data_IF_556477369971
#
_entry.id   IF_556477369971
#
_cell.length_a   1.000
_cell.length_b   1.000
_cell.length_c   1.000
_cell.angle_alpha   90.00
_cell.angle_beta   90.00
_cell.angle_gamma   90.00
#
_symmetry.space_group_name_H-M   'P 1'
#
loop_
_entity.id
_entity.type
_entity.pdbx_description
1 polymer ?
#
# COMPACT_ATOMS: atom_id res chain seq x y z
N UNK A 1 26.37 -20.52 -40.06
CA UNK A 1 27.73 -20.10 -39.03
C UNK A 1 27.21 -18.92 -38.56
N UNK A 2 27.12 -18.54 -37.39
CA UNK A 2 26.80 -17.40 -37.03
C UNK A 2 27.57 -16.63 -36.04
N UNK A 3 28.13 -15.46 -36.00
CA UNK A 3 29.35 -15.18 -35.27
C UNK A 3 29.86 -16.11 -33.97
N UNK A 4 30.86 -16.37 -33.51
CA UNK A 4 31.62 -17.41 -32.55
C UNK A 4 31.05 -16.23 -31.10
N UNK A 5 30.88 -16.80 -30.37
CA UNK A 5 30.55 -16.42 -29.08
C UNK A 5 31.63 -15.93 -28.54
N UNK A 6 31.27 -14.33 -28.26
CA UNK A 6 32.26 -13.12 -27.46
C UNK A 6 32.90 -13.94 -25.86
N UNK A 7 32.24 -14.68 -25.40
CA UNK A 7 32.53 -15.32 -24.12
C UNK A 7 32.68 -16.97 -24.48
N UNK A 8 33.95 -18.19 -24.08
CA UNK A 8 34.08 -19.02 -23.68
C UNK A 8 32.86 -19.68 -23.53
N UNK A 9 32.38 -20.98 -23.81
CA UNK A 9 31.24 -21.78 -23.41
C UNK A 9 31.05 -22.02 -21.70
N UNK A 10 31.86 -22.73 -21.42
CA UNK A 10 32.16 -22.47 -20.09
C UNK A 10 31.72 -21.06 -19.48
N UNK A 11 32.46 -19.61 -19.19
CA UNK A 11 32.24 -18.73 -18.70
C UNK A 11 30.69 -18.86 -19.14
N UNK A 12 30.17 -18.49 -19.80
CA UNK A 12 28.30 -18.42 -20.20
C UNK A 12 27.67 -19.15 -19.38
N UNK A 13 28.36 -20.78 -19.12
CA UNK A 13 27.65 -21.45 -18.14
C UNK A 13 27.93 -21.27 -16.46
N UNK A 14 29.37 -20.59 -15.86
CA UNK A 14 29.13 -19.83 -15.21
C UNK A 14 28.45 -18.49 -14.70
N UNK A 15 27.84 -17.78 -15.97
CA UNK A 15 27.18 -16.81 -15.94
C UNK A 15 25.26 -17.42 -15.65
N UNK A 16 25.21 -18.38 -16.29
CA UNK A 16 24.06 -18.84 -16.56
C UNK A 16 23.64 -19.64 -14.98
N UNK A 17 24.55 -20.19 -14.29
CA UNK A 17 24.49 -20.82 -12.75
C UNK A 17 24.74 -19.76 -12.01
N UNK A 18 25.14 -18.42 -12.41
CA UNK A 18 24.83 -17.23 -11.51
C UNK A 18 23.31 -16.71 -11.56
N UNK A 19 23.08 -16.63 -12.37
CA UNK A 19 21.49 -16.27 -12.36
C UNK A 19 20.13 -16.92 -12.06
N UNK A 20 20.66 -18.62 -12.13
CA UNK A 20 19.57 -19.24 -11.17
C UNK A 20 20.15 -19.27 -9.89
N UNK A 21 21.27 -19.24 -9.09
CA UNK A 21 21.83 -18.68 -7.87
C UNK A 21 21.19 -17.67 -7.20
N UNK A 22 21.47 -16.60 -8.00
CA UNK A 22 20.34 -14.78 -7.77
C UNK A 22 19.24 -15.46 -7.29
N UNK A 23 18.47 -16.32 -8.31
CA UNK A 23 17.12 -16.12 -8.38
C UNK A 23 16.64 -17.08 -7.24
N UNK A 24 17.61 -17.86 -6.13
CA UNK A 24 17.34 -18.92 -5.21
C UNK A 24 17.79 -18.00 -3.81
N UNK A 25 18.65 -17.21 -3.70
CA UNK A 25 19.07 -15.77 -2.67
C UNK A 25 17.93 -14.82 -2.86
N UNK A 26 16.91 -14.87 -3.45
CA UNK A 26 15.60 -14.09 -3.56
C UNK A 26 16.31 -12.95 -4.63
N UNK A 27 17.46 -12.63 -4.88
CA UNK A 27 17.64 -11.78 -5.72
C UNK A 27 17.11 -12.14 -7.12
N UNK A 28 17.32 -10.82 -7.56
CA UNK A 28 16.19 -10.67 -9.10
C UNK A 28 17.60 -10.57 -10.33
N UNK A 29 18.68 -11.20 -10.84
CA UNK A 29 19.02 -10.50 -11.55
C UNK A 29 18.49 -9.55 -13.12
N UNK A 30 18.57 -8.14 -12.87
CA UNK A 30 18.18 -7.91 -14.27
C UNK A 30 19.40 -7.61 -15.28
N UNK A 31 18.47 -7.76 -16.60
CA UNK A 31 19.28 -7.37 -18.01
C UNK A 31 20.13 -6.76 -17.46
N UNK A 32 20.38 -5.26 -17.13
CA UNK A 32 21.93 -4.66 -16.44
C UNK A 32 23.07 -5.76 -15.81
N UNK A 33 22.32 -6.41 -15.04
CA UNK A 33 23.16 -7.09 -14.44
C UNK A 33 23.95 -8.06 -14.67
N UNK A 34 23.03 -8.78 -15.39
CA UNK A 34 23.71 -9.61 -16.54
C UNK A 34 24.76 -9.33 -17.39
N UNK A 35 24.86 -7.79 -18.18
CA UNK A 35 25.42 -7.25 -18.98
C UNK A 35 26.60 -7.09 -17.89
N UNK A 36 26.74 -6.43 -17.32
CA UNK A 36 27.92 -6.02 -16.16
C UNK A 36 28.73 -7.02 -15.96
N UNK A 37 27.81 -8.05 -15.55
CA UNK A 37 28.80 -9.55 -15.22
C UNK A 37 29.40 -10.07 -16.16
N UNK A 38 28.95 -10.18 -17.54
CA UNK A 38 29.51 -10.46 -18.46
C UNK A 38 30.94 -9.70 -19.27
N UNK A 39 30.47 -8.36 -18.89
CA UNK A 39 32.15 -7.62 -19.04
C UNK A 39 32.65 -7.57 -18.18
N UNK A 40 32.45 -7.87 -17.14
CA UNK A 40 33.81 -8.20 -15.78
C UNK A 40 34.36 -9.35 -16.33
N UNK A 41 33.20 -10.37 -16.48
CA UNK A 41 33.74 -11.99 -17.21
C UNK A 41 34.96 -12.18 -18.22
N UNK A 42 34.76 -10.84 -19.11
CA UNK A 42 35.21 -10.68 -20.22
C UNK A 42 36.63 -10.48 -19.93
N UNK A 43 36.48 -9.28 -18.91
CA UNK A 43 37.97 -8.94 -18.74
C UNK A 43 38.95 -9.65 -18.02
N UNK A 44 38.47 -10.56 -17.01
CA UNK A 44 39.09 -11.69 -16.38
C UNK A 44 39.40 -12.55 -17.77
N UNK A 45 38.56 -13.30 -18.46
CA UNK A 45 39.23 -14.26 -19.40
C UNK A 45 40.16 -13.75 -20.61
N UNK A 46 39.79 -12.35 -21.00
CA UNK A 46 40.87 -11.82 -21.81
C UNK A 46 41.77 -10.79 -21.39
N UNK A 47 42.07 -11.15 -20.29
CA UNK A 47 43.34 -9.66 -19.43
C UNK A 47 43.30 -8.36 -19.95
N UNK A 48 41.90 -7.91 -20.44
CA UNK A 48 41.70 -6.50 -21.13
C UNK A 48 40.15 -6.08 -20.79
N UNK A 49 40.06 -4.82 -20.33
CA UNK A 49 39.18 -4.45 -20.83
C UNK A 49 38.62 -3.88 -21.85
N UNK A 50 37.11 -4.06 -22.11
CA UNK A 50 36.22 -3.98 -23.31
C UNK A 50 36.21 -2.47 -22.98
N UNK A 51 36.65 -1.81 -24.10
CA UNK A 51 35.90 -0.46 -24.37
C UNK A 51 34.45 -0.09 -24.49
N UNK A 52 33.80 -1.43 -24.87
CA UNK A 52 32.34 -0.67 -24.67
C UNK A 52 31.28 -2.01 -24.03
N UNK A 53 30.40 -1.90 -23.35
CA UNK A 53 30.04 -2.77 -22.76
C UNK A 53 29.16 -3.70 -23.36
N UNK A 54 28.86 -4.54 -22.92
CA UNK A 54 28.09 -6.22 -23.78
C UNK A 54 26.57 -4.90 -24.41
N UNK A 55 25.95 -5.57 -25.56
CA UNK A 55 25.13 -4.71 -25.92
C UNK A 55 23.95 -5.70 -25.98
N UNK A 56 22.51 -4.84 -26.03
CA UNK A 56 21.40 -5.39 -26.02
C UNK A 56 21.09 -6.66 -26.93
N UNK A 57 21.86 -6.75 -28.06
CA UNK A 57 22.20 -7.79 -28.81
C UNK A 57 22.35 -9.14 -28.34
N UNK A 58 23.56 -8.95 -27.55
CA UNK A 58 24.55 -9.95 -27.29
C UNK A 58 23.45 -10.76 -25.75
N UNK A 59 22.70 -9.86 -24.97
CA UNK A 59 22.33 -10.42 -24.07
C UNK A 59 20.78 -11.45 -24.64
N UNK A 60 20.01 -10.60 -26.26
CA UNK A 60 19.17 -11.25 -26.49
C UNK A 60 19.80 -12.62 -26.85
N UNK A 61 21.29 -12.84 -28.02
CA UNK A 61 21.13 -14.09 -28.19
C UNK A 61 21.86 -15.03 -27.52
N UNK A 62 22.29 -14.52 -25.85
CA UNK A 62 22.72 -15.29 -24.85
C UNK A 62 21.68 -15.97 -24.19
N UNK A 63 20.51 -15.41 -23.74
CA UNK A 63 18.98 -15.95 -23.58
C UNK A 63 18.60 -17.12 -24.52
N UNK A 64 18.60 -16.92 -25.94
CA UNK A 64 18.64 -17.39 -26.94
C UNK A 64 19.14 -19.11 -27.37
N UNK A 65 20.78 -19.05 -26.56
CA UNK A 65 21.45 -19.81 -26.08
C UNK A 65 21.38 -20.88 -25.37
N UNK A 66 20.44 -20.53 -23.83
CA UNK A 66 20.14 -20.60 -23.05
C UNK A 66 18.68 -21.06 -22.58
N UNK A 67 18.23 -22.08 -23.38
CA UNK A 67 16.23 -22.39 -23.29
C UNK A 67 16.19 -22.58 -21.68
N UNK A 68 16.77 -23.03 -20.88
CA UNK A 68 16.61 -22.92 -19.50
C UNK A 68 16.22 -21.22 -18.88
N UNK A 69 16.75 -20.01 -19.55
CA UNK A 69 16.54 -18.70 -19.23
C UNK A 69 15.39 -18.01 -19.92
N UNK A 70 14.29 -17.52 -18.97
CA UNK A 70 13.36 -16.63 -19.39
C UNK A 70 13.08 -15.28 -19.40
N UNK A 71 13.25 -14.13 -19.92
CA UNK A 71 13.16 -13.13 -19.46
C UNK A 71 11.32 -13.08 -19.32
N UNK A 72 10.87 -12.79 -17.36
CA UNK A 72 9.53 -12.19 -17.34
C UNK A 72 9.92 -11.83 -16.13
N UNK A 73 8.70 -10.42 -16.90
CA UNK A 73 8.00 -9.32 -16.44
C UNK A 73 7.46 -9.80 -14.60
N UNK A 74 9.21 -9.01 -13.76
CA UNK A 74 8.90 -9.11 -12.92
C UNK A 74 7.73 -8.38 -12.29
N UNK A 75 6.50 -8.63 -11.50
CA UNK A 75 5.75 -8.14 -10.80
C UNK A 75 6.25 -7.16 -9.29
N UNK A 76 6.44 -5.71 -9.75
CA UNK A 76 7.31 -5.68 -8.36
C UNK A 76 6.64 -5.45 -6.69
N UNK A 77 7.28 -6.91 -6.25
CA UNK A 77 6.84 -7.08 -5.09
C UNK A 77 8.21 -6.06 -3.45
N UNK A 78 7.00 -5.22 -3.20
CA UNK A 78 7.95 -4.55 -2.15
C UNK A 78 8.26 -5.67 -1.14
N UNK A 79 9.95 -5.47 -0.86
CA UNK A 79 10.84 -6.06 0.22
C UNK A 79 10.66 -7.19 1.49
N UNK A 80 9.31 -6.57 2.03
CA UNK A 80 9.03 -7.87 3.04
C UNK A 80 7.80 -8.55 3.11
N UNK A 81 8.04 -9.08 1.51
CA UNK A 81 6.35 -10.46 1.32
C UNK A 81 6.77 -11.93 1.60
N UNK A 82 8.00 -12.16 2.07
CA UNK A 82 8.59 -13.30 1.62
C UNK A 82 8.52 -13.63 3.26
N UNK A 83 8.07 -13.37 4.20
CA UNK A 83 7.60 -12.82 5.59
C UNK A 83 6.87 -14.41 5.89
N UNK A 84 6.17 -14.51 5.57
CA UNK A 84 5.02 -15.39 5.61
C UNK A 84 5.04 -16.62 5.63
N UNK A 85 5.80 -17.10 6.66
CA UNK A 85 5.72 -18.88 6.70
C UNK A 85 4.45 -19.79 7.10
N UNK A 86 5.14 -21.33 6.32
CA UNK A 86 3.53 -22.07 6.43
C UNK A 86 3.33 -22.35 7.75
N UNK A 87 4.53 -22.34 9.03
CA UNK A 87 3.89 -22.37 10.33
C UNK A 87 3.23 -21.23 10.99
N UNK A 88 3.23 -19.71 10.47
CA UNK A 88 2.67 -18.41 10.64
C UNK A 88 1.25 -18.24 10.29
N UNK A 89 1.10 -18.86 9.20
CA UNK A 89 -0.28 -19.41 8.37
C UNK A 89 -0.60 -20.60 9.19
N UNK A 90 -0.42 -21.63 9.79
CA UNK A 90 -0.87 -22.90 10.67
C UNK A 90 -1.33 -22.13 11.73
N UNK A 91 -0.57 -21.43 13.04
CA UNK A 91 -0.78 -21.03 14.07
C UNK A 91 -1.76 -19.64 13.85
N UNK A 92 -1.68 -18.67 12.56
CA UNK A 92 -2.98 -17.99 12.45
C UNK A 92 -4.24 -18.54 12.18
N UNK A 93 -4.26 -20.03 11.70
CA UNK A 93 -5.51 -20.78 11.51
C UNK A 93 -5.91 -21.12 12.71
N UNK A 94 -5.15 -21.69 13.69
CA UNK A 94 -5.72 -22.20 15.31
C UNK A 94 -5.90 -20.55 15.89
N UNK A 95 -5.82 -19.50 15.68
CA UNK A 95 -6.30 -18.71 16.44
C UNK A 95 -7.20 -18.43 15.57
N UNK A 96 -7.46 -17.90 14.23
CA UNK A 96 -9.03 -18.05 13.43
C UNK A 96 -9.95 -19.03 14.53
N UNK A 97 -9.90 -20.10 14.21
CA UNK A 97 -10.96 -21.13 14.77
C UNK A 97 -11.25 -21.56 16.15
N UNK A 98 -10.23 -20.88 17.09
CA UNK A 98 -10.68 -20.19 18.35
C UNK A 98 -11.47 -19.16 18.26
N UNK A 99 -10.95 -17.92 17.66
CA UNK A 99 -12.01 -17.16 17.46
C UNK A 99 -13.30 -17.51 16.55
N UNK A 100 -13.23 -18.05 15.41
CA UNK A 100 -14.56 -18.21 15.12
C UNK A 100 -15.85 -19.28 16.07
N UNK A 101 -14.85 -19.90 17.13
CA UNK A 101 -15.74 -21.08 17.72
C UNK A 101 -16.90 -20.01 18.86
N UNK A 102 -16.07 -18.74 19.04
CA UNK A 102 -16.54 -17.56 20.64
C UNK A 102 -17.96 -17.00 19.69
N UNK A 103 -18.11 -17.23 18.32
CA UNK A 103 -19.11 -16.60 17.76
C UNK A 103 -19.97 -17.57 16.38
N UNK A 104 -19.41 -18.76 16.78
CA UNK A 104 -20.24 -20.46 16.12
C UNK A 104 -20.42 -19.89 14.90
N UNK A 105 -18.95 -19.89 14.46
CA UNK A 105 -18.90 -19.67 13.03
C UNK A 105 -19.96 -19.43 12.44
N UNK A 106 -21.06 -18.41 12.89
CA UNK A 106 -21.95 -17.44 12.19
C UNK A 106 -21.58 -16.63 10.89
N UNK A 107 -21.75 -17.08 9.83
CA UNK A 107 -21.18 -15.75 8.63
C UNK A 107 -22.02 -14.34 9.07
N UNK A 108 -22.87 -14.39 9.82
CA UNK A 108 -23.45 -13.22 9.95
C UNK A 108 -22.79 -12.39 11.17
N UNK A 109 -21.59 -13.47 11.89
CA UNK A 109 -21.24 -12.46 13.09
C UNK A 109 -19.40 -12.49 12.71
N UNK A 110 -19.26 -12.57 11.14
CA UNK A 110 -17.96 -12.79 11.30
C UNK A 110 -17.51 -11.50 9.73
N UNK A 111 -16.64 -10.36 10.57
CA UNK A 111 -16.40 -9.18 9.61
C UNK A 111 -15.32 -9.20 9.13
N UNK A 112 -15.24 -8.70 8.22
CA UNK A 112 -13.68 -7.95 7.69
C UNK A 112 -13.40 -6.37 7.24
N UNK A 113 -12.67 -5.82 8.14
CA UNK A 113 -12.23 -4.12 7.81
C UNK A 113 -11.02 -4.60 7.14
N UNK A 114 -10.99 -2.92 6.26
CA UNK A 114 -9.73 -2.68 5.29
C UNK A 114 -10.10 -1.70 5.02
N UNK A 115 -9.00 -0.80 4.59
CA UNK A 115 -8.42 0.62 3.76
C UNK A 115 -8.44 0.06 2.43
N UNK A 116 -8.86 1.03 1.88
CA UNK A 116 -8.46 1.49 0.34
C UNK A 116 -8.39 3.19 0.33
N UNK A 117 -7.77 3.86 -0.85
CA UNK A 117 -7.14 5.21 -1.23
C UNK A 117 -8.11 5.35 -2.43
N UNK A 118 -8.83 6.26 -2.66
CA UNK A 118 -8.69 6.79 -4.02
C UNK A 118 -7.42 7.74 -4.30
N UNK A 119 -6.61 6.81 -5.55
CA UNK A 119 -6.15 8.08 -6.01
C UNK A 119 -6.65 7.69 -7.55
N UNK A 120 -6.48 8.82 -8.15
CA UNK A 120 -6.44 8.60 -9.62
C UNK A 120 -5.09 8.42 -10.24
N UNK A 121 -4.93 7.31 -10.64
CA UNK A 121 -3.36 6.53 -11.07
C UNK A 121 -3.23 7.62 -11.84
N UNK A 122 -1.69 7.81 -12.12
CA UNK A 122 -0.45 8.57 -12.66
C UNK A 122 0.11 7.37 -13.59
N UNK A 123 -0.79 6.49 -14.04
CA UNK A 123 -0.03 5.45 -15.22
C UNK A 123 -0.21 5.78 -16.44
N UNK A 124 1.25 5.24 -17.07
CA UNK A 124 1.54 5.96 -18.52
C UNK A 124 -0.19 5.10 -19.18
N UNK A 125 -0.72 6.00 -20.21
CA UNK A 125 -1.80 5.44 -21.13
C UNK A 125 -1.29 5.02 -22.17
N UNK A 126 -1.43 3.65 -22.79
CA UNK A 126 -1.25 3.37 -24.24
C UNK A 126 -2.10 3.92 -25.86
N UNK A 127 -1.51 4.85 -26.06
CA UNK A 127 -2.59 5.84 -26.78
C UNK A 127 -2.23 5.15 -28.34
N UNK A 128 -3.51 5.39 -29.28
CA UNK A 128 -3.20 4.94 -30.46
C UNK A 128 -2.98 6.66 -31.56
N UNK A 129 -1.85 6.74 -32.28
CA UNK A 129 -1.57 8.06 -32.30
C UNK A 129 -1.14 7.42 -33.96
N UNK A 130 -1.23 8.58 -34.87
CA UNK A 130 -0.84 8.67 -36.23
C UNK A 130 0.67 8.31 -36.30
N UNK A 131 0.96 7.73 -37.18
CA UNK A 131 2.58 7.10 -37.61
C UNK A 131 3.39 7.81 -37.78
N UNK A 132 3.20 8.90 -38.36
CA UNK A 132 4.18 10.65 -38.05
C UNK A 132 4.20 11.24 -36.49
N UNK A 133 3.50 10.94 -35.43
CA UNK A 133 3.06 11.76 -34.10
C UNK A 133 4.65 11.07 -33.78
N UNK A 134 6.00 11.78 -33.31
CA UNK A 134 6.76 12.03 -32.76
C UNK A 134 7.17 11.49 -31.00
N UNK A 135 6.11 12.97 -30.39
CA UNK A 135 5.45 12.87 -29.22
C UNK A 135 4.21 12.92 -29.18
N UNK A 136 3.49 12.30 -27.69
CA UNK A 136 2.15 12.47 -27.74
C UNK A 136 1.99 13.07 -25.86
N UNK A 137 1.58 13.79 -25.55
CA UNK A 137 1.08 14.18 -24.29
C UNK A 137 -0.38 14.15 -24.37
N UNK A 138 -0.73 13.67 -22.88
CA UNK A 138 -1.73 12.97 -22.40
C UNK A 138 -2.06 13.83 -21.13
N UNK A 139 -2.82 14.91 -21.15
CA UNK A 139 -3.30 15.61 -19.46
C UNK A 139 -3.53 14.65 -18.67
N UNK A 140 -2.96 15.02 -17.48
CA UNK A 140 -3.39 13.76 -16.08
C UNK A 140 -4.19 14.70 -15.53
N UNK A 141 -5.36 14.46 -15.09
CA UNK A 141 -6.54 14.41 -14.16
C UNK A 141 -6.21 13.90 -12.66
N UNK A 142 -5.27 14.89 -11.90
CA UNK A 142 -4.49 14.84 -10.93
C UNK A 142 -6.01 15.09 -10.32
N UNK A 143 -5.96 14.03 -8.49
CA UNK A 143 -6.54 14.62 -8.33
C UNK A 143 -6.06 16.13 -6.67
N UNK A 144 -6.82 16.68 -6.71
CA UNK A 144 -6.12 17.61 -5.43
C UNK A 144 -5.63 16.97 -4.31
N UNK A 145 -6.00 15.33 -3.55
CA UNK A 145 -6.31 15.13 -2.55
C UNK A 145 -6.54 13.63 -2.68
N UNK A 146 -5.66 12.89 -1.81
CA UNK A 146 -5.73 11.45 -1.26
C UNK A 146 -7.16 11.12 -0.33
N UNK A 147 -8.14 10.57 -0.89
CA UNK A 147 -9.48 10.04 0.01
C UNK A 147 -9.25 8.65 0.91
N UNK A 148 -9.27 8.46 2.05
CA UNK A 148 -9.14 7.20 2.37
C UNK A 148 -10.86 6.96 2.99
N UNK A 149 -11.06 5.57 1.96
CA UNK A 149 -12.15 4.85 2.15
C UNK A 149 -11.70 3.61 3.20
N UNK A 150 -12.28 3.72 4.71
CA UNK A 150 -12.72 2.41 5.54
C UNK A 150 -13.74 1.65 5.09
N UNK A 151 -13.88 0.41 4.60
CA UNK A 151 -14.79 -0.25 4.12
C UNK A 151 -14.87 -1.33 5.05
N UNK A 152 -16.20 -2.49 5.86
CA UNK A 152 -16.36 -3.21 6.38
C UNK A 152 -17.29 -4.06 6.12
N UNK A 153 -17.00 -5.30 5.86
CA UNK A 153 -18.00 -6.36 5.40
C UNK A 153 -18.44 -7.45 6.50
N UNK A 154 -19.60 -8.49 5.99
CA UNK A 154 -19.48 -9.19 7.10
C UNK A 154 -19.50 -10.99 6.04
N UNK A 155 -19.34 -12.08 6.39
CA UNK A 155 -19.08 -13.02 6.01
C UNK A 155 -20.16 -13.91 5.08
N UNK A 156 -21.25 -13.23 5.62
CA UNK A 156 -22.88 -13.39 4.86
C UNK A 156 -22.84 -12.31 3.75
N UNK A 157 -21.94 -11.19 4.10
CA UNK A 157 -22.20 -10.29 2.08
C UNK A 157 -22.63 -9.34 3.00
N UNK A 158 -22.91 -8.72 4.14
CA UNK A 158 -23.85 -7.63 4.75
C UNK A 158 -22.70 -6.45 4.53
N UNK A 159 -23.16 -5.07 4.11
CA UNK A 159 -22.05 -3.83 3.68
C UNK A 159 -22.26 -3.05 5.16
N UNK A 160 -21.70 -2.53 5.73
CA UNK A 160 -21.09 -1.53 6.51
C UNK A 160 -21.21 -0.27 5.50
N UNK A 161 -22.07 0.66 6.20
CA UNK A 161 -21.48 1.91 5.59
C UNK A 161 -20.24 2.38 5.80
N UNK A 162 -19.57 2.80 4.67
CA UNK A 162 -18.11 3.38 4.96
C UNK A 162 -17.50 4.66 5.40
N UNK A 163 -16.43 4.83 6.18
CA UNK A 163 -15.88 5.83 6.47
C UNK A 163 -15.35 6.80 5.50
N UNK A 164 -15.48 7.68 5.42
CA UNK A 164 -13.79 8.55 4.55
C UNK A 164 -13.25 9.74 5.47
N UNK A 165 -11.92 9.41 5.10
CA UNK A 165 -11.49 10.24 5.97
C UNK A 165 -10.46 11.11 4.86
N UNK A 166 -10.61 12.35 4.98
CA UNK A 166 -10.13 13.87 3.85
C UNK A 166 -9.04 14.30 4.98
N UNK A 167 -7.84 14.97 4.53
CA UNK A 167 -7.05 15.24 4.83
C UNK A 167 -7.16 16.99 5.03
N UNK A 168 -6.57 17.41 6.08
CA UNK A 168 -6.96 18.51 6.72
C UNK A 168 -7.67 18.58 8.16
N UNK A 169 -8.40 19.97 8.27
CA UNK A 169 -8.68 20.32 9.81
C UNK A 169 -10.42 20.53 9.44
N UNK A 170 -11.06 20.42 8.35
CA UNK A 170 -12.48 20.83 7.89
C UNK A 170 -12.95 20.10 7.15
N UNK A 171 -14.11 19.71 7.19
CA UNK A 171 -14.58 19.32 5.67
C UNK A 171 -15.97 20.45 5.51
N UNK A 172 -15.94 20.54 3.94
CA UNK A 172 -17.16 21.16 3.63
C UNK A 172 -18.17 21.09 3.79
N UNK A 173 -19.06 21.71 3.88
CA UNK A 173 -20.70 21.39 3.61
C UNK A 173 -21.06 20.54 2.13
N UNK A 174 -20.08 20.82 1.29
CA UNK A 174 -20.64 20.23 -0.29
C UNK A 174 -19.99 18.88 -0.04
N UNK A 175 -19.09 18.39 0.70
CA UNK A 175 -18.55 16.74 1.20
C UNK A 175 -19.63 16.49 1.54
N UNK A 176 -20.18 16.89 2.70
CA UNK A 176 -21.37 15.93 3.28
C UNK A 176 -22.49 16.03 2.47
N UNK A 177 -23.23 16.48 1.91
CA UNK A 177 -24.21 16.75 0.58
C UNK A 177 -23.84 15.91 -0.29
N UNK A 178 -23.00 15.57 -0.77
CA UNK A 178 -22.35 14.03 -1.76
C UNK A 178 -22.39 12.83 -0.55
N UNK A 179 -22.56 12.90 0.32
CA UNK A 179 -22.31 11.22 1.02
C UNK A 179 -23.79 10.64 0.57
N UNK A 180 -24.00 10.31 -0.48
CA UNK A 180 -25.03 9.17 -0.82
C UNK A 180 -25.43 8.08 -0.73
N UNK A 181 -24.77 7.46 -0.12
CA UNK A 181 -24.80 6.16 0.74
C UNK A 181 -25.23 6.83 2.57
N UNK A 182 -26.46 6.10 2.58
CA UNK A 182 -27.41 5.99 3.95
C UNK A 182 -26.45 5.68 4.59
N UNK A 183 -25.97 5.87 6.30
CA UNK A 183 -25.48 6.05 6.40
C UNK A 183 -23.71 6.31 6.79
N UNK A 184 -23.04 6.45 5.39
CA UNK A 184 -21.71 6.60 5.16
C UNK A 184 -21.29 7.78 6.13
N UNK A 185 -20.01 7.63 6.73
CA UNK A 185 -19.50 9.28 7.41
C UNK A 185 -18.37 9.31 7.04
N UNK A 186 -18.39 10.64 6.91
CA UNK A 186 -16.94 11.39 7.00
C UNK A 186 -16.47 12.32 8.43
N UNK A 187 -14.81 11.83 8.38
CA UNK A 187 -13.75 12.18 9.20
C UNK A 187 -12.57 12.85 8.58
N UNK A 188 -12.13 13.78 9.35
CA UNK A 188 -10.26 14.39 8.60
C UNK A 188 -9.24 14.08 9.60
N UNK A 189 -8.77 14.53 9.08
CA UNK A 189 -6.98 14.04 9.69
C UNK A 189 -6.09 14.86 8.61
N UNK A 190 -5.18 14.67 10.02
CA UNK A 190 -4.04 16.14 9.02
C UNK A 190 -3.14 15.74 8.28
N UNK A 191 -2.84 14.26 7.85
CA UNK A 191 -2.69 13.95 6.29
C UNK A 191 -3.56 12.76 5.75
N UNK A 192 -4.88 12.83 6.01
CA UNK A 192 -6.06 11.91 5.44
C UNK A 192 -6.09 10.31 5.74
N UNK A 193 -5.11 10.29 6.68
CA UNK A 193 -5.21 8.52 7.32
C UNK A 193 -5.92 8.39 8.69
N UNK A 194 -6.17 7.19 8.78
CA UNK A 194 -6.69 6.52 10.13
C UNK A 194 -5.20 6.70 10.89
N UNK A 195 -5.99 6.53 12.24
CA UNK A 195 -5.51 6.37 13.34
C UNK A 195 -6.41 5.95 14.55
N UNK A 196 -5.56 5.92 15.45
CA UNK A 196 -6.18 5.08 16.77
C UNK A 196 -7.25 5.87 17.43
N UNK A 197 -7.10 6.92 17.56
CA UNK A 197 -8.58 8.27 17.85
C UNK A 197 -9.45 7.66 16.57
N UNK A 198 -8.95 7.81 15.48
CA UNK A 198 -10.43 7.31 14.49
C UNK A 198 -11.01 5.83 14.55
N UNK A 199 -9.75 5.23 14.37
CA UNK A 199 -10.07 4.01 14.38
C UNK A 199 -10.92 3.01 16.06
N UNK A 200 -10.78 3.73 16.87
CA UNK A 200 -11.85 3.46 18.00
C UNK A 200 -13.29 4.02 17.92
N UNK A 201 -13.39 5.48 17.43
CA UNK A 201 -14.39 5.74 17.08
C UNK A 201 -14.99 5.50 15.76
N UNK A 202 -14.61 4.74 15.27
CA UNK A 202 -15.02 4.02 13.85
C UNK A 202 -15.44 2.81 14.61
N UNK A 203 -15.30 2.21 15.61
CA UNK A 203 -15.88 0.78 16.23
C UNK A 203 -16.99 1.18 17.05
N UNK A 204 -17.28 2.12 17.53
CA UNK A 204 -18.55 2.62 18.01
C UNK A 204 -19.70 2.63 16.78
N UNK A 205 -18.90 3.20 15.86
CA UNK A 205 -19.91 3.44 14.51
C UNK A 205 -20.27 2.04 14.19
N UNK A 206 -19.51 1.12 13.97
CA UNK A 206 -19.36 -0.16 13.60
C UNK A 206 -20.39 -1.08 14.28
N UNK A 207 -20.71 -0.46 15.66
CA UNK A 207 -21.32 -1.11 16.30
C UNK A 207 -23.29 -0.58 16.58
N UNK A 208 -23.01 0.51 15.68
CA UNK A 208 -24.52 1.20 15.80
C UNK A 208 -25.02 0.81 14.09
N UNK A 209 -24.54 0.22 13.38
CA UNK A 209 -25.00 -0.03 12.15
C UNK A 209 -24.84 -1.62 11.85
N UNK A 210 -24.43 -2.39 13.10
CA UNK A 210 -24.57 -4.10 12.96
C UNK A 210 -25.95 -4.18 13.33
N UNK A 211 -26.43 -4.88 12.53
CA UNK A 211 -28.28 -5.25 12.97
C UNK A 211 -28.58 -5.21 14.72
N UNK A 212 -29.01 -5.06 15.49
CA UNK A 212 -29.63 -5.66 16.59
C UNK A 212 -30.08 -6.94 16.66
N UNK A 213 -30.02 -7.59 15.51
CA UNK A 213 -30.80 -8.77 15.60
C UNK A 213 -29.33 -10.00 15.60
N UNK A 214 -28.48 -9.71 15.52
CA UNK A 214 -27.02 -9.72 15.51
C UNK A 214 -26.43 -9.99 16.64
N UNK A 215 -26.06 -11.40 17.34
CA UNK A 215 -25.87 -12.14 18.65
C UNK A 215 -24.48 -11.19 18.44
N UNK A 216 -24.48 -10.63 20.05
CA UNK A 216 -22.62 -10.49 20.47
C UNK A 216 -21.90 -11.61 21.29
N UNK A 217 -20.92 -11.83 21.11
CA UNK A 217 -20.00 -11.02 20.68
C UNK A 217 -20.00 -11.28 18.74
N UNK A 218 -18.98 -10.25 17.86
CA UNK A 218 -19.22 -10.58 16.84
C UNK A 218 -17.70 -10.49 16.52
N UNK A 219 -17.02 -11.49 15.34
CA UNK A 219 -15.53 -11.20 14.77
C UNK A 219 -15.02 -9.99 14.30
N UNK A 220 -14.01 -9.42 14.53
CA UNK A 220 -13.43 -8.44 13.00
C UNK A 220 -12.43 -9.05 12.90
N UNK A 221 -12.19 -8.92 11.37
CA UNK A 221 -10.76 -9.61 11.36
C UNK A 221 -10.27 -8.48 10.26
N UNK A 222 -8.99 -7.72 10.49
CA UNK A 222 -8.34 -6.48 10.38
C UNK A 222 -6.80 -6.11 10.38
N UNK A 223 -6.10 -5.58 9.51
CA UNK A 223 -4.40 -5.69 9.19
C UNK A 223 -4.41 -5.43 10.56
N UNK A 224 -2.98 -6.06 10.77
CA UNK A 224 -1.84 -5.24 11.52
C UNK A 224 -1.20 -3.84 11.63
N UNK A 225 -1.54 -3.02 11.11
CA UNK A 225 -1.28 -1.41 10.72
C UNK A 225 -1.36 -1.42 12.68
N UNK A 226 -0.07 -0.31 12.30
CA UNK A 226 -0.11 0.23 13.60
C UNK A 226 -1.24 1.36 14.91
N UNK A 227 -2.08 1.91 13.71
CA UNK A 227 -3.09 2.57 14.41
C UNK A 227 -4.22 1.41 14.92
N UNK A 228 -3.95 0.42 15.04
CA UNK A 228 -5.23 0.00 14.97
C UNK A 228 -5.01 -1.12 16.55
N UNK A 229 -3.26 -0.34 16.85
CA UNK A 229 -3.01 -0.89 18.50
C UNK A 229 -3.55 0.01 19.23
N UNK A 230 -4.22 -0.11 20.50
CA UNK A 230 -4.23 0.86 21.16
C UNK A 230 -5.18 0.25 22.48
N UNK A 231 -4.59 0.03 24.00
CA UNK A 231 -5.54 -0.25 24.98
C UNK A 231 -6.89 0.19 24.80
N UNK A 232 -7.25 2.03 24.58
CA UNK A 232 -8.61 1.99 23.90
C UNK A 232 -9.29 1.49 23.23
N UNK A 233 -8.84 1.38 22.11
CA UNK A 233 -9.43 -0.09 21.04
C UNK A 233 -9.88 -1.25 21.53
N UNK A 234 -8.82 -2.18 22.12
CA UNK A 234 -9.08 -3.09 23.14
C UNK A 234 -10.40 -2.83 24.16
N UNK A 235 -10.33 -1.73 24.90
CA UNK A 235 -11.56 -1.58 25.90
C UNK A 235 -12.82 -1.32 25.44
N UNK A 236 -12.66 -0.67 24.05
CA UNK A 236 -14.01 -0.28 23.15
C UNK A 236 -14.40 -1.44 23.02
N UNK A 237 -13.48 -2.10 21.81
CA UNK A 237 -14.24 -3.60 21.41
C UNK A 237 -14.74 -4.51 21.84
N UNK A 238 -14.41 -4.64 23.38
CA UNK A 238 -14.44 -5.31 24.85
C UNK A 238 -15.73 -5.36 25.24
N UNK A 239 -16.20 -3.55 25.37
CA UNK A 239 -17.86 -3.10 25.89
C UNK A 239 -18.63 -3.00 24.25
N UNK A 240 -18.02 -3.07 23.00
CA UNK A 240 -19.13 -3.56 22.63
C UNK A 240 -19.98 -5.14 22.03
N UNK A 241 -19.21 -5.83 22.48
CA UNK A 241 -18.89 -7.01 22.32
C UNK A 241 -18.01 -7.53 20.71
N UNK A 242 -16.92 -7.06 20.64
CA UNK A 242 -16.43 -7.18 19.30
C UNK A 242 -14.91 -7.81 19.91
N UNK A 243 -14.95 -9.14 19.06
CA UNK A 243 -13.60 -9.96 19.29
C UNK A 243 -12.28 -9.34 18.06
N UNK A 244 -11.26 -9.18 18.35
CA UNK A 244 -10.72 -8.59 17.27
C UNK A 244 -9.62 -9.44 17.01
N UNK A 245 -9.44 -9.92 15.70
CA UNK A 245 -8.13 -10.94 15.22
C UNK A 245 -7.72 -10.35 14.25
N UNK A 246 -6.57 -9.82 14.20
CA UNK A 246 -5.48 -9.60 13.54
C UNK A 246 -4.95 -10.17 12.66
N UNK A 247 -4.45 -10.08 11.26
CA UNK A 247 -4.35 -10.71 9.91
C UNK A 247 -2.38 -10.99 10.51
N UNK A 248 -1.86 -12.14 10.34
CA UNK A 248 -0.21 -11.88 10.49
C UNK A 248 0.43 -10.90 9.66
N UNK A 249 1.68 -10.43 10.06
CA UNK A 249 2.52 -9.49 9.62
C UNK A 249 2.85 -9.53 7.77
N UNK A 250 2.40 -8.75 7.44
CA UNK A 250 2.85 -9.22 5.57
C UNK A 250 1.73 -10.14 5.21
N UNK A 251 0.57 -10.39 5.66
CA UNK A 251 -0.38 -11.00 4.83
C UNK A 251 -1.28 -10.63 4.40
N UNK A 252 -2.14 -9.67 4.54
CA UNK A 252 -2.67 -8.59 3.94
C UNK A 252 -3.03 -9.04 2.36
N UNK A 253 -2.32 -8.54 1.92
CA UNK A 253 -2.44 -9.29 0.51
C UNK A 253 -2.50 -10.70 0.02
N UNK A 254 -2.76 -12.17 0.92
CA UNK A 254 -2.51 -13.19 0.82
C UNK A 254 -4.21 -13.40 1.25
N UNK A 255 -4.61 -12.96 2.63
CA UNK A 255 -5.89 -12.89 3.62
C UNK A 255 -7.05 -11.96 3.58
N UNK A 256 -6.36 -10.73 3.01
CA UNK A 256 -7.98 -10.10 3.16
C UNK A 256 -8.97 -9.87 2.21
N UNK A 257 -9.95 -10.40 2.79
CA UNK A 257 -11.20 -10.33 1.67
C UNK A 257 -11.27 -9.27 1.29
N UNK A 258 -10.98 -8.62 1.45
CA UNK A 258 -11.36 -6.81 0.83
C UNK A 258 -10.72 -6.86 -0.60
N UNK A 259 -9.33 -6.62 -0.39
CA UNK A 259 -8.34 -6.40 -1.22
C UNK A 259 -8.19 -7.89 -2.19
N UNK A 260 -8.71 -8.91 -1.95
CA UNK A 260 -9.00 -10.07 -2.97
C UNK A 260 -10.12 -10.14 -3.76
N UNK A 261 -11.04 -9.56 -3.79
CA UNK A 261 -12.19 -9.90 -4.62
C UNK A 261 -13.11 -8.47 -4.86
N UNK A 262 -13.06 -7.51 -3.66
CA UNK A 262 -13.43 -6.18 -3.95
C UNK A 262 -12.77 -5.37 -4.41
N UNK A 263 -11.85 -4.46 -3.51
CA UNK A 263 -10.80 -3.71 -3.82
C UNK A 263 -10.57 -3.36 -5.22
N UNK A 264 -9.70 -4.67 -6.00
CA UNK A 264 -9.36 -4.55 -7.30
C UNK A 264 -10.25 -4.15 -8.19
N UNK A 265 -11.53 -4.99 -8.34
CA UNK A 265 -12.92 -4.66 -9.59
C UNK A 265 -13.22 -2.98 -9.22
N UNK A 266 -13.55 -2.64 -7.65
CA UNK A 266 -13.78 -1.39 -7.12
C UNK A 266 -12.69 -0.44 -7.60
N UNK A 267 -11.09 -0.50 -7.47
CA UNK A 267 -10.52 0.39 -7.88
C UNK A 267 -10.62 0.73 -9.92
N UNK A 268 -10.64 -0.66 -10.22
CA UNK A 268 -11.36 -0.55 -11.93
C UNK A 268 -12.39 0.30 -12.22
N UNK A 269 -13.52 0.28 -11.36
CA UNK A 269 -14.49 0.57 -11.74
C UNK A 269 -13.84 2.00 -11.50
N UNK A 270 -13.41 2.31 -10.79
CA UNK A 270 -13.52 3.95 -10.29
C UNK A 270 -12.44 4.93 -11.36
N UNK A 271 -11.64 4.11 -11.95
CA UNK A 271 -10.32 4.21 -13.52
C UNK A 271 -11.25 4.07 -14.19
N UNK A 272 -13.04 3.81 -14.67
CA UNK A 272 -13.55 3.69 -15.71
C UNK A 272 -14.69 5.31 -15.59
N UNK A 273 -14.87 5.66 -14.49
CA UNK A 273 -15.76 6.43 -14.34
C UNK A 273 -15.23 7.74 -14.69
N UNK A 274 -13.50 8.02 -13.66
CA UNK A 274 -12.94 8.66 -14.05
C UNK A 274 -12.35 8.94 -15.70
N UNK A 275 -13.13 7.94 -16.80
CA UNK A 275 -12.50 7.92 -18.03
C UNK A 275 -13.51 8.45 -19.05
N UNK A 276 -14.64 8.00 -18.42
CA UNK A 276 -15.85 8.00 -19.05
C UNK A 276 -16.56 9.32 -18.83
N UNK A 277 -16.45 10.28 -17.73
CA UNK A 277 -17.39 11.02 -17.69
C UNK A 277 -15.78 11.95 -18.05
N UNK A 278 -16.15 12.50 -19.39
CA UNK A 278 -15.41 13.38 -19.51
C UNK A 278 -15.62 14.49 -18.59
N UNK A 279 -14.60 15.14 -17.78
CA UNK A 279 -14.52 16.29 -16.95
C UNK A 279 -14.52 17.40 -18.61
N UNK A 280 -14.95 17.51 -19.19
CA UNK A 280 -15.22 18.63 -20.15
C UNK A 280 -15.65 19.70 -19.63
N UNK A 281 -14.51 20.53 -19.71
CA UNK A 281 -14.02 21.92 -19.15
C UNK A 281 -12.97 21.92 -18.61
N UNK A 282 -11.65 21.91 -19.42
CA UNK A 282 -10.52 22.57 -19.20
C UNK A 282 -9.61 22.15 -17.49
N UNK A 283 -8.75 21.10 -17.78
CA UNK A 283 -7.30 21.05 -16.92
C UNK A 283 -7.95 20.78 -14.95
N UNK A 284 -9.23 20.48 -15.19
CA UNK A 284 -9.80 20.53 -13.58
C UNK A 284 -9.16 19.43 -12.67
N UNK A 285 -8.48 19.62 -11.67
CA UNK A 285 -7.83 18.84 -10.05
C UNK A 285 -9.97 18.74 -10.26
N UNK A 286 -9.63 16.93 -9.60
CA UNK A 286 -10.97 16.37 -8.87
C UNK A 286 -11.06 17.00 -7.11
N UNK A 287 -11.93 17.55 -7.29
CA UNK A 287 -12.12 17.76 -5.24
C UNK A 287 -12.71 16.57 -4.83
N UNK A 288 -12.56 17.08 -3.43
CA UNK A 288 -12.63 16.18 -2.29
C UNK A 288 -14.17 15.97 -2.62
N UNK A 289 -15.15 16.62 -2.80
CA UNK A 289 -16.56 15.77 -2.64
C UNK A 289 -17.36 15.74 -3.92
N UNK A 290 -16.57 15.71 -5.24
CA UNK A 290 -16.97 14.90 -6.06
C UNK A 290 -16.04 13.29 -5.83
N UNK A 291 -14.83 13.70 -5.67
CA UNK A 291 -14.28 11.94 -5.56
C UNK A 291 -15.17 11.18 -4.45
N UNK A 292 -15.43 11.96 -3.31
CA UNK A 292 -16.67 11.21 -2.49
C UNK A 292 -17.51 10.86 -3.35
N UNK A 293 -18.66 11.47 -3.87
CA UNK A 293 -19.69 11.10 -5.06
C UNK A 293 -19.36 9.95 -5.85
N UNK A 294 -18.27 10.01 -6.65
CA UNK A 294 -17.86 8.83 -7.30
C UNK A 294 -17.88 7.92 -6.73
N UNK A 295 -16.99 7.50 -5.25
CA UNK A 295 -16.77 6.64 -4.39
C UNK A 295 -18.18 5.93 -4.10
N UNK A 296 -19.04 6.88 -3.40
CA UNK A 296 -20.54 6.47 -3.55
C UNK A 296 -21.12 5.34 -4.28
N UNK A 297 -21.15 6.31 -5.32
CA UNK A 297 -21.82 5.82 -6.61
C UNK A 297 -21.42 4.37 -7.07
N UNK A 298 -20.05 4.08 -7.01
CA UNK A 298 -19.39 2.76 -7.06
C UNK A 298 -18.95 2.07 -6.23
N UNK A 299 -18.91 2.36 -5.18
CA UNK A 299 -19.17 1.10 -3.98
C UNK A 299 -20.67 0.83 -3.76
N UNK A 300 -21.56 1.68 -4.00
CA UNK A 300 -23.25 0.92 -4.08
C UNK A 300 -23.37 0.15 -5.69
N UNK A 301 -22.96 -0.01 -5.97
CA UNK A 301 -23.06 -0.57 -7.78
C UNK A 301 -21.97 -1.61 -8.10
N UNK A 302 -20.24 -1.61 -7.70
CA UNK A 302 -19.50 -2.45 -7.76
C UNK A 302 -19.67 -3.76 -6.88
N UNK A 303 -20.14 -3.09 -5.27
CA UNK A 303 -19.25 -3.94 -4.25
C UNK A 303 -20.60 -5.08 -3.94
N UNK A 304 -20.35 -6.25 -4.87
CA UNK A 304 -21.67 -7.42 -5.01
C UNK A 304 -21.50 -8.08 -4.28
N UNK A 305 -22.15 -8.93 -3.44
CA UNK A 305 -22.54 -9.69 -2.27
C UNK A 305 -22.02 -11.16 -2.40
N UNK A 306 -22.12 -11.60 -3.71
CA UNK A 306 -21.28 -12.73 -4.47
C UNK A 306 -19.73 -12.52 -4.17
N UNK A 307 -19.32 -11.51 -4.52
CA UNK A 307 -18.01 -10.93 -4.72
C UNK A 307 -17.28 -11.17 -3.25
N UNK A 308 -18.53 -10.48 -1.93
CA UNK A 308 -17.55 -10.63 -0.58
C UNK A 308 -17.61 -11.97 0.33
N UNK A 309 -18.86 -12.90 -0.24
CA UNK A 309 -19.14 -14.11 0.18
C UNK A 309 -18.05 -15.10 -0.38
N UNK A 310 -17.77 -14.67 -1.68
CA UNK A 310 -16.39 -15.27 -2.52
C UNK A 310 -14.99 -15.08 -1.75
N UNK A 311 -14.61 -13.94 -1.20
CA UNK A 311 -13.27 -13.33 -0.71
C UNK A 311 -13.31 -13.98 0.76
N UNK A 312 -14.06 -14.12 1.64
CA UNK A 312 -14.03 -14.70 2.77
C UNK A 312 -13.85 -16.52 2.75
N UNK A 313 -14.21 -17.24 1.69
CA UNK A 313 -14.54 -18.17 1.15
C UNK A 313 -13.03 -18.32 0.56
N UNK A 314 -12.69 -17.75 -0.22
CA UNK A 314 -11.17 -17.88 -1.43
C UNK A 314 -10.10 -17.59 -0.42
N UNK A 315 -10.58 -16.60 0.88
CA UNK A 315 -8.99 -16.55 1.67
C UNK A 315 -9.29 -17.96 2.64
N UNK A 316 -10.40 -18.33 3.09
CA UNK A 316 -9.59 -19.32 3.85
C UNK A 316 -10.50 -18.88 5.37
N UNK A 317 -11.03 -17.47 5.28
CA UNK A 317 -11.35 -17.64 6.93
C UNK A 317 -12.83 -17.81 6.81
N UNK A 318 -13.80 -17.67 6.15
CA UNK A 318 -15.41 -17.79 6.87
C UNK A 318 -15.94 -18.91 5.47
N UNK A 319 -15.80 -20.13 5.67
CA UNK A 319 -15.62 -20.97 6.69
C UNK A 319 -14.22 -21.39 6.51
N UNK A 320 -13.94 -21.36 7.74
CA UNK A 320 -12.44 -22.04 7.74
C UNK A 320 -11.76 -23.11 7.07
N UNK A 321 -10.66 -22.15 6.70
CA UNK A 321 -10.25 -23.94 5.72
C UNK A 321 -8.27 -23.43 6.01
N UNK A 322 -7.82 -24.47 6.61
CA UNK A 322 -6.34 -24.48 6.15
C UNK A 322 -6.06 -24.46 4.50
N UNK A 323 -6.50 -25.85 3.96
CA UNK A 323 -6.12 -26.12 2.89
C UNK A 323 -5.92 -25.12 1.59
N UNK A 324 -6.94 -24.05 1.61
CA UNK A 324 -7.47 -22.57 1.01
C UNK A 324 -6.07 -21.66 1.27
N UNK A 325 -6.32 -21.32 2.72
CA UNK A 325 -4.51 -20.07 3.27
C UNK A 325 -3.50 -20.68 2.73
N UNK A 326 -3.33 -22.52 2.71
CA UNK A 326 -2.00 -22.96 2.25
C UNK A 326 -1.75 -22.36 0.51
N UNK A 327 -2.93 -22.85 0.05
CA UNK A 327 -3.29 -22.83 -1.24
C UNK A 327 -2.56 -21.11 -2.06
N UNK A 328 -3.36 -20.30 -1.48
CA UNK A 328 -3.17 -18.56 -1.00
C UNK A 328 -2.06 -18.73 -0.99
N UNK A 329 -1.15 -18.98 -0.05
CA UNK A 329 0.38 -18.77 0.43
C UNK A 329 1.13 -19.11 -0.78
N UNK A 330 0.97 -20.54 -1.69
CA UNK A 330 1.80 -20.92 -2.64
C UNK A 330 1.54 -20.25 -3.63
N UNK A 331 1.08 -19.15 -4.23
CA UNK A 331 0.92 -18.43 -5.42
C UNK A 331 1.50 -17.22 -5.21
N UNK A 332 2.16 -16.65 -3.99
CA UNK A 332 3.07 -15.59 -3.69
C UNK A 332 4.52 -15.72 -3.27
N UNK A 333 4.99 -17.36 -2.51
CA UNK A 333 6.01 -18.30 -2.71
C UNK A 333 6.08 -18.53 -4.03
N UNK A 334 7.46 -18.43 -5.13
CA UNK A 334 8.19 -18.93 -6.25
C UNK A 334 8.13 -20.20 -5.41
N UNK A 335 7.91 -21.12 -6.39
CA UNK A 335 8.33 -22.72 -6.31
C UNK A 335 9.35 -23.08 -6.14
N UNK A 336 9.97 -23.27 -4.86
CA UNK A 336 11.04 -23.75 -4.32
C UNK A 336 11.19 -25.00 -5.09
N UNK A 337 12.59 -25.26 -6.04
CA UNK A 337 12.39 -25.93 -7.30
C UNK A 337 13.77 -26.57 -6.39
N UNK A 338 13.98 -27.44 -5.83
CA UNK A 338 15.15 -28.37 -5.33
C UNK A 338 15.34 -29.44 -6.40
N UNK A 339 15.11 -29.04 -7.62
CA UNK A 339 15.54 -30.08 -9.18
C UNK A 339 17.18 -29.69 -9.23
N UNK A 340 17.10 -28.57 -9.01
CA UNK A 340 18.67 -27.40 -9.07
C UNK A 340 19.43 -28.00 -8.10
N UNK A 341 19.96 -29.02 -8.25
CA UNK A 341 21.10 -29.22 -7.38
C UNK A 341 22.37 -28.57 -7.86
N UNK A 342 22.86 -27.54 -7.05
CA UNK A 342 24.32 -26.56 -7.14
C UNK A 342 25.21 -27.49 -6.89
N UNK A 343 25.48 -27.33 -8.32
CA UNK A 343 27.08 -28.33 -8.22
C UNK A 343 27.61 -27.86 -6.92
N UNK A 344 28.72 -28.84 -6.00
CA UNK A 344 29.57 -28.12 -5.23
C UNK A 344 30.68 -27.76 -5.08
N UNK A 345 30.76 -27.91 -6.03
CA UNK A 345 31.88 -27.06 -6.81
C UNK A 345 31.96 -25.51 -7.04
N UNK A 346 30.81 -25.19 -6.96
CA UNK A 346 30.36 -23.62 -6.72
C UNK A 346 30.50 -22.92 -5.05
N UNK A 347 30.07 -24.29 -4.13
CA UNK A 347 30.57 -23.38 -2.70
C UNK A 347 32.42 -23.13 -2.77
N UNK A 348 32.68 -24.08 -3.11
CA UNK A 348 34.33 -23.54 -3.08
C UNK A 348 34.69 -22.39 -4.20
N UNK A 349 34.23 -22.39 -5.01
CA UNK A 349 34.71 -20.98 -6.08
C UNK A 349 34.11 -19.49 -5.43
N UNK A 350 33.03 -19.88 -4.57
CA UNK A 350 32.16 -18.69 -3.97
C UNK A 350 33.31 -18.09 -2.27
N UNK A 351 34.22 -19.01 -1.88
CA UNK A 351 35.07 -19.06 -1.18
C UNK A 351 35.62 -17.87 -1.83
N UNK A 352 36.24 -18.42 -2.70
CA UNK A 352 38.07 -18.34 -3.92
C UNK A 352 37.76 -16.97 -4.17
N UNK A 353 36.60 -16.42 -4.51
CA UNK A 353 35.66 -15.70 -4.96
C UNK A 353 36.06 -14.24 -3.86
N UNK A 354 35.80 -14.49 -3.16
CA UNK A 354 35.15 -14.05 -1.43
C UNK A 354 36.79 -13.52 -1.39
N UNK A 355 38.10 -14.10 -1.37
CA UNK A 355 39.39 -13.85 -0.88
C UNK A 355 40.35 -12.96 -2.30
N UNK A 356 39.41 -12.59 -2.95
CA UNK A 356 40.31 -12.39 -4.34
C UNK A 356 39.52 -11.11 -4.37
N UNK A 357 38.61 -10.54 -4.91
CA UNK A 357 37.81 -9.15 -5.49
C UNK A 357 36.74 -8.84 -4.27
N UNK A 358 37.12 -7.80 -4.40
CA UNK A 358 35.73 -6.78 -3.39
C UNK A 358 35.91 -6.52 -2.18
N UNK A 359 36.89 -5.23 -1.47
CA UNK A 359 36.57 -4.48 -0.28
C UNK A 359 34.77 -4.33 -0.38
N UNK A 360 34.66 -4.44 0.80
CA UNK A 360 33.34 -3.80 1.69
C UNK A 360 33.03 -2.85 1.32
N UNK A 361 31.96 -2.32 0.74
CA UNK A 361 31.21 -0.95 1.09
C UNK A 361 31.41 -0.20 2.06
N UNK A 362 31.33 0.98 2.15
CA UNK A 362 30.99 1.32 3.74
C UNK A 362 29.58 1.64 3.91
N UNK A 363 28.94 1.12 5.20
CA UNK A 363 27.79 1.00 5.98
C UNK A 363 27.72 2.15 6.25
N UNK A 364 26.89 3.21 5.66
CA UNK A 364 25.98 4.06 5.53
C UNK A 364 25.81 4.40 6.85
N UNK A 365 25.80 4.87 7.95
CA UNK A 365 25.49 5.61 9.52
C UNK A 365 23.73 5.84 9.28
N UNK A 366 23.32 4.90 10.53
CA UNK A 366 22.21 5.50 10.68
C UNK A 366 21.41 6.85 11.04
N UNK A 367 20.61 7.34 10.69
CA UNK A 367 20.08 9.18 11.14
C UNK A 367 19.32 8.87 12.27
N UNK A 368 19.43 9.50 13.15
CA UNK A 368 18.79 9.59 14.28
C UNK A 368 17.03 9.91 14.23
N UNK A 369 16.03 9.81 14.88
CA UNK A 369 14.57 10.03 14.61
C UNK A 369 14.77 12.03 15.40
N UNK A 370 13.81 12.01 15.23
CA UNK A 370 13.35 13.49 15.83
C UNK A 370 12.28 13.22 16.35
N UNK A 371 11.60 13.66 17.56
CA UNK A 371 10.85 13.57 18.81
C UNK A 371 9.98 14.70 18.16
N UNK A 372 8.42 14.28 18.26
CA UNK A 372 7.56 16.04 17.73
C UNK A 372 6.68 15.36 18.64
N UNK A 373 6.39 16.94 19.42
CA UNK A 373 5.29 16.98 21.34
C UNK A 373 4.05 17.34 20.28
N UNK A 374 3.09 16.77 20.60
CA UNK A 374 1.62 16.94 20.49
C UNK A 374 1.11 18.25 20.71
N UNK A 375 0.49 18.73 20.14
CA UNK A 375 -0.47 20.03 20.49
C UNK A 375 -1.94 20.11 19.20
N UNK A 376 -3.18 19.75 19.57
CA UNK A 376 -3.92 19.86 20.62
C UNK A 376 -5.34 19.08 20.33
N UNK A 377 -5.90 18.80 21.45
CA UNK A 377 -7.48 17.76 21.52
C UNK A 377 -8.73 18.36 21.71
N UNK A 378 -9.25 18.81 21.00
CA UNK A 378 -11.10 18.92 21.37
C UNK A 378 -11.48 18.85 19.67
N UNK A 379 -12.59 18.29 19.66
CA UNK A 379 -13.55 18.41 18.37
C UNK A 379 -14.86 19.10 19.28
N UNK A 380 -15.90 19.57 18.53
CA UNK A 380 -17.01 20.45 18.34
C UNK A 380 -18.28 19.59 18.49
N UNK A 381 -18.75 19.70 19.03
CA UNK A 381 -20.38 18.94 19.27
C UNK A 381 -21.33 20.56 19.00
N UNK A 382 -22.65 19.93 18.22
CA UNK A 382 -23.59 21.03 18.05
C UNK A 382 -23.87 22.35 19.35
N UNK A 383 -24.00 21.34 20.43
CA UNK A 383 -24.33 22.00 21.64
C UNK A 383 -23.23 23.47 21.97
N UNK A 384 -22.08 23.48 21.46
CA UNK A 384 -20.46 24.52 21.46
C UNK A 384 -20.78 25.34 20.38
N UNK A 385 -21.84 25.55 20.11
CA UNK A 385 -22.43 26.32 19.31
C UNK A 385 -22.53 27.84 19.67
N UNK A 386 -23.73 27.44 20.45
CA UNK A 386 -24.48 28.28 21.16
C UNK A 386 -23.80 29.37 22.45
N UNK A 387 -22.51 28.14 22.82
CA UNK A 387 -21.62 29.21 23.33
C UNK A 387 -20.86 30.08 22.56
N UNK A 388 -20.07 30.09 21.80
CA UNK A 388 -19.27 30.90 21.04
C UNK A 388 -19.35 32.10 20.42
N UNK A 389 -20.94 32.16 20.20
CA UNK A 389 -22.10 32.99 19.74
C UNK A 389 -22.05 33.94 20.24
N UNK A 390 -22.69 33.65 21.84
CA UNK A 390 -22.49 34.57 23.29
C UNK A 390 -20.94 34.98 23.48
N UNK A 391 -19.64 34.41 23.29
CA UNK A 391 -18.36 35.16 23.77
C UNK A 391 -17.83 35.88 22.54
N UNK A 392 -18.56 35.93 21.60
CA UNK A 392 -18.09 36.58 20.40
C UNK A 392 -18.75 38.14 20.33
N UNK A 393 -19.83 38.12 20.52
CA UNK A 393 -20.29 39.50 21.31
C UNK A 393 -19.84 40.53 21.75
N UNK A 394 -18.54 39.68 22.59
CA UNK A 394 -18.73 40.17 24.03
C UNK A 394 -17.61 41.06 24.15
N UNK A 395 -16.40 40.75 22.92
CA UNK A 395 -15.47 41.37 22.82
C UNK A 395 -15.13 42.69 21.83
N UNK A 396 -14.71 44.17 22.57
CA UNK A 396 -14.46 45.24 21.81
C UNK A 396 -13.25 45.28 21.28
N UNK A 397 -13.36 45.70 19.51
CA UNK A 397 -12.05 46.23 18.60
C UNK A 397 -10.78 46.44 19.05
N UNK A 398 -9.41 45.99 18.99
CA UNK A 398 -8.43 46.88 19.06
C UNK A 398 -7.95 47.57 17.91
N UNK A 399 -7.78 48.46 18.18
CA UNK A 399 -6.92 49.66 17.13
C UNK A 399 -5.58 49.05 16.77
N UNK A 400 -4.97 49.19 15.43
CA UNK A 400 -3.74 48.72 15.36
C UNK A 400 -2.47 50.06 15.47
N UNK A 401 -1.26 49.94 15.94
CA UNK A 401 0.04 50.81 15.96
C UNK A 401 0.87 50.13 15.40
N UNK A 402 1.51 51.67 14.37
CA UNK A 402 2.65 51.65 13.09
C UNK A 402 3.60 52.03 14.50
N UNK A 403 4.84 51.62 13.96
CA UNK A 403 6.06 51.38 14.38
C UNK A 403 7.03 52.16 13.51
N UNK A 404 7.69 53.19 14.23
CA UNK A 404 8.51 54.02 13.29
C UNK A 404 10.50 54.30 13.98
N UNK A 405 11.44 53.73 12.92
CA UNK A 405 12.74 53.57 13.09
C UNK A 405 13.63 54.56 13.60
N UNK A 406 14.39 54.38 14.80
CA UNK A 406 15.72 55.59 14.97
C UNK A 406 16.52 55.56 14.17
N UNK A 407 17.37 56.78 13.44
CA UNK A 407 18.78 56.99 13.04
C UNK A 407 19.23 57.65 14.34
N UNK A 408 20.97 57.07 14.43
CA UNK A 408 21.68 57.58 15.29
C UNK A 408 22.61 58.62 14.75
N UNK A 409 22.71 60.27 15.46
CA UNK A 409 23.47 61.34 15.05
C UNK A 409 24.44 61.08 16.68
N UNK A 410 25.80 62.01 15.77
CA UNK A 410 26.78 62.15 16.51
C UNK A 410 26.95 63.74 16.76
N UNK A 411 27.88 63.75 17.79
CA UNK A 411 28.71 64.98 18.24
C UNK A 411 28.18 66.41 19.47
N UNK A 412 28.67 66.44 20.24
CA UNK A 412 29.11 67.86 20.40
C UNK A 412 28.89 69.10 21.70
N UNK A 413 29.37 68.76 22.70
CA UNK A 413 29.67 70.06 23.53
C UNK A 413 29.67 71.32 23.02
N UNK A 414 28.94 72.11 23.80
CA UNK A 414 29.71 72.52 25.05
C UNK A 414 28.84 73.56 25.67
N UNK A 415 28.54 73.97 27.00
CA UNK A 415 28.73 75.49 27.56
C UNK A 415 27.49 76.22 28.19
N UNK A 416 27.24 76.17 29.36
CA UNK A 416 26.47 77.09 30.17
C UNK A 416 24.88 77.15 30.40
#
# INVERSE_FOLDING_TARGET
>A
MGPATTLPADTEKDLVTWILASQQDGDRATRQDVLDRATEAFAVVHDYERPTPFTPGWYQRFIARHSELKTAKASVLSKPRNAVDQEIVVDFFHELVHALSCVGIDPSRVFNMDETSFSPTKTAKKVVVHRSSKQVYVEDSSASSHVTVVACVSADGFKVPPLFILPGDRVSVDVCERLEIPGASVTTSEKGWTNSFICRKWLTMLSEFIPASTVRPILLILDGCSSHYSEHIYDEAEKLGILLLFLPANASHIFQPLDVTVFRPFKEAVRKEIRSNKWDSSGSIISKAVAVSIVCHIWASSTKVESIRNGFLCTGLCPPSLDKMLYRLSLFKPPQDDSIKIDGMWLERRAVVRSSVLFLQEQKKKRNSRKTLTVSGRFITSDYHSILQAQAAARPKAQKRKAAIPVIGVDGTCVV
#
